data_IF_870685786000
#
_entry.id   IF_870685786000
#
_cell.length_a   1.000
_cell.length_b   1.000
_cell.length_c   1.000
_cell.angle_alpha   90.00
_cell.angle_beta   90.00
_cell.angle_gamma   90.00
#
_symmetry.space_group_name_H-M   'P 1'
#
loop_
_entity.id
_entity.type
_entity.pdbx_description
1 polymer ?
#
# COMPACT_ATOMS: atom_id res chain seq x y z
N UNK A 1 0.06 20.74 -4.59
CA UNK A 1 0.47 19.38 -3.89
C UNK A 1 -0.36 18.60 -4.71
N UNK A 2 0.06 17.53 -5.33
CA UNK A 2 -0.74 16.63 -6.21
C UNK A 2 -2.19 16.42 -5.73
N UNK A 3 -2.60 15.92 -4.33
CA UNK A 3 -3.48 15.18 -3.79
C UNK A 3 -4.08 16.61 -3.47
N UNK A 4 -3.64 17.64 -3.17
CA UNK A 4 -4.54 19.25 -3.06
C UNK A 4 -5.18 19.51 -4.67
N UNK A 5 -4.75 19.15 -5.55
CA UNK A 5 -5.10 19.36 -7.00
C UNK A 5 -6.48 18.66 -7.13
N UNK A 6 -6.03 17.01 -7.05
CA UNK A 6 -7.07 15.99 -7.03
C UNK A 6 -8.56 16.69 -6.15
N UNK A 7 -8.54 16.79 -4.97
CA UNK A 7 -9.26 17.32 -4.14
C UNK A 7 -10.18 18.32 -4.79
N UNK A 8 -9.31 19.43 -4.84
CA UNK A 8 -9.93 20.69 -5.51
C UNK A 8 -11.10 20.28 -6.72
N UNK A 9 -10.22 19.65 -7.27
CA UNK A 9 -10.89 18.70 -8.76
C UNK A 9 -11.78 18.19 -8.35
N UNK A 10 -12.17 17.24 -7.46
CA UNK A 10 -13.29 16.09 -6.92
C UNK A 10 -14.63 16.99 -6.08
N UNK A 11 -13.91 18.17 -5.88
CA UNK A 11 -14.73 19.12 -5.27
C UNK A 11 -15.55 19.79 -5.80
N UNK A 12 -15.07 20.45 -7.03
CA UNK A 12 -15.80 21.39 -7.71
C UNK A 12 -16.59 20.55 -8.42
N UNK A 13 -16.38 18.97 -9.22
CA UNK A 13 -17.28 17.89 -9.55
C UNK A 13 -18.50 17.54 -8.95
N UNK A 14 -18.34 18.11 -7.33
CA UNK A 14 -20.00 17.53 -6.47
C UNK A 14 -19.23 16.29 -5.43
N UNK A 15 -18.24 15.46 -5.66
CA UNK A 15 -17.87 14.51 -4.63
C UNK A 15 -17.55 15.22 -3.22
N UNK A 16 -18.11 13.88 -2.22
CA UNK A 16 -18.07 14.35 -1.24
C UNK A 16 -16.74 13.60 -0.23
N UNK A 17 -16.17 12.43 -0.89
CA UNK A 17 -14.82 12.35 -0.66
C UNK A 17 -13.85 11.41 -1.59
N UNK A 18 -12.62 11.72 -0.91
CA UNK A 18 -11.26 10.40 -1.58
C UNK A 18 -10.84 9.85 -1.03
N UNK A 19 -10.84 8.16 -1.33
CA UNK A 19 -9.82 7.86 -0.46
C UNK A 19 -8.92 7.62 -2.00
N UNK A 20 -7.60 7.53 -0.33
CA UNK A 20 -5.89 6.98 -0.94
C UNK A 20 -5.80 5.58 -0.16
N UNK A 21 -5.52 5.18 -1.39
CA UNK A 21 -4.79 3.60 -1.12
C UNK A 21 -3.52 3.21 -1.84
N UNK A 22 -2.44 3.35 -0.79
CA UNK A 22 -1.12 3.61 -1.08
C UNK A 22 -0.70 1.91 -1.00
N UNK A 23 0.15 1.64 -2.41
CA UNK A 23 0.94 0.25 -1.74
C UNK A 23 2.19 0.42 -1.85
N UNK A 24 2.56 1.82 -1.94
CA UNK A 24 4.29 2.18 -2.13
C UNK A 24 4.22 2.52 -0.26
N UNK A 25 5.43 1.98 0.37
CA UNK A 25 5.77 2.21 1.82
C UNK A 25 6.27 3.52 2.40
N UNK A 26 7.48 3.93 1.13
CA UNK A 26 8.11 5.19 1.26
C UNK A 26 7.15 7.21 0.96
N UNK A 27 5.60 6.45 0.99
CA UNK A 27 4.74 7.60 0.84
C UNK A 27 4.15 8.13 2.25
N UNK A 28 5.64 8.52 3.13
CA UNK A 28 5.35 8.81 4.79
C UNK A 28 4.53 10.04 4.76
N UNK A 29 4.69 11.28 3.63
CA UNK A 29 3.78 12.06 3.02
C UNK A 29 2.40 12.10 3.54
N UNK A 30 2.00 11.29 2.82
CA UNK A 30 0.37 10.62 3.26
C UNK A 30 -0.11 11.34 4.43
N UNK A 31 0.28 10.64 5.11
CA UNK A 31 -0.50 10.65 6.61
C UNK A 31 -0.83 12.21 6.86
N UNK A 32 0.23 13.03 6.70
CA UNK A 32 0.51 14.59 7.34
C UNK A 32 -0.69 15.06 6.18
N UNK A 33 -0.24 14.87 4.85
CA UNK A 33 -1.08 15.60 3.91
C UNK A 33 -2.36 15.34 3.91
N UNK A 34 -2.83 14.10 4.14
CA UNK A 34 -4.46 13.86 3.97
C UNK A 34 -4.76 14.76 5.35
N UNK A 35 -4.16 14.90 6.75
CA UNK A 35 -4.47 15.40 7.66
C UNK A 35 -4.42 16.95 7.64
N UNK A 36 -4.08 17.53 6.93
CA UNK A 36 -4.20 18.89 6.48
C UNK A 36 -5.40 19.64 5.46
N UNK A 37 -5.67 18.24 4.36
CA UNK A 37 -6.38 18.43 3.48
C UNK A 37 -7.80 18.44 4.45
N UNK A 38 -7.86 17.45 5.26
CA UNK A 38 -8.80 17.51 5.98
C UNK A 38 -9.34 18.66 7.08
N UNK A 39 -8.35 19.14 7.22
CA UNK A 39 -8.30 20.92 8.02
C UNK A 39 -9.09 21.50 7.35
N UNK A 40 -8.19 21.88 5.74
CA UNK A 40 -8.51 22.93 5.00
C UNK A 40 -10.04 22.85 4.21
N UNK A 41 -10.53 21.34 4.14
CA UNK A 41 -11.80 21.48 3.36
C UNK A 41 -12.38 20.34 4.34
N UNK A 42 -13.25 21.23 5.01
CA UNK A 42 -14.38 20.81 6.15
C UNK A 42 -15.18 19.78 5.71
N UNK A 43 -16.07 19.87 4.27
CA UNK A 43 -16.87 19.87 3.69
C UNK A 43 -16.46 18.87 2.66
N UNK A 44 -15.30 18.60 2.83
CA UNK A 44 -14.77 17.04 1.92
C UNK A 44 -13.66 16.16 2.95
N UNK A 45 -14.19 15.15 2.69
CA UNK A 45 -12.91 13.83 3.48
C UNK A 45 -12.03 13.07 2.94
N UNK A 46 -11.34 13.29 3.05
CA UNK A 46 -9.67 12.01 2.33
C UNK A 46 -9.41 11.24 3.41
N UNK A 47 -9.85 9.85 2.85
CA UNK A 47 -9.61 9.07 3.92
C UNK A 47 -8.13 7.74 3.26
N UNK A 48 -7.40 8.13 3.79
CA UNK A 48 -5.87 7.15 3.99
C UNK A 48 -6.07 5.68 4.46
N UNK A 49 -5.87 4.74 3.63
CA UNK A 49 -6.49 3.29 4.00
C UNK A 49 -4.83 3.02 4.42
N UNK A 50 -4.92 2.88 6.26
CA UNK A 50 -4.38 1.94 6.22
C UNK A 50 -3.77 0.78 6.43
N UNK A 51 -1.98 0.45 6.23
CA UNK A 51 -1.57 -0.91 5.55
C UNK A 51 -2.07 -2.13 7.07
N UNK A 52 -2.12 -1.83 8.25
CA UNK A 52 -2.87 -2.36 9.03
C UNK A 52 -4.09 -3.16 8.56
N UNK A 53 -5.00 -2.18 7.88
CA UNK A 53 -6.07 -2.75 7.23
C UNK A 53 -6.54 -4.27 7.32
N UNK A 54 -5.32 -4.40 6.33
CA UNK A 54 -5.27 -5.81 5.88
C UNK A 54 -4.21 -6.75 6.31
N UNK A 55 -2.94 -6.14 7.08
CA UNK A 55 -1.77 -6.53 7.35
C UNK A 55 -1.42 -7.73 7.99
N UNK A 56 -2.50 -7.68 9.34
CA UNK A 56 -3.01 -8.62 10.56
C UNK A 56 -3.27 -10.10 9.36
N UNK A 57 -4.27 -9.69 8.80
CA UNK A 57 -5.18 -10.54 8.06
C UNK A 57 -4.13 -11.36 7.22
N UNK A 58 -3.19 -10.73 6.68
CA UNK A 58 -2.07 -11.87 5.85
C UNK A 58 -1.38 -12.42 6.21
N UNK A 59 -1.30 -12.20 7.75
CA UNK A 59 -0.29 -13.31 9.01
C UNK A 59 -0.88 -14.75 8.27
N UNK A 60 0.37 -15.57 8.10
CA UNK A 60 0.52 -17.15 7.85
C UNK A 60 0.34 -17.25 6.06
N UNK A 61 -0.18 -16.22 5.30
CA UNK A 61 0.23 -16.70 4.31
C UNK A 61 1.86 -16.41 3.55
N UNK A 62 2.41 -15.79 4.06
CA UNK A 62 3.64 -15.58 3.56
C UNK A 62 5.01 -15.82 4.90
N UNK A 63 5.76 -16.43 4.54
CA UNK A 63 7.00 -17.14 5.37
C UNK A 63 8.30 -15.95 5.50
N UNK A 64 8.19 -15.35 4.88
CA UNK A 64 9.11 -14.49 4.45
C UNK A 64 8.78 -13.07 5.92
N UNK A 65 10.20 -13.03 6.48
CA UNK A 65 9.72 -11.97 7.78
C UNK A 65 10.55 -10.50 6.83
N UNK A 66 9.93 -9.53 7.73
CA UNK A 66 10.39 -8.15 7.11
C UNK A 66 10.88 -8.33 5.29
N UNK A 67 9.56 -8.44 4.48
CA UNK A 67 9.55 -8.84 3.40
C UNK A 67 9.03 -7.05 2.86
N UNK A 68 10.28 -6.49 2.53
CA UNK A 68 9.91 -4.48 2.19
C UNK A 68 9.64 -4.34 0.72
N UNK A 69 10.36 -4.68 -0.01
CA UNK A 69 10.13 -4.51 -1.43
C UNK A 69 10.81 -5.80 -2.61
N UNK A 70 10.20 -5.63 -3.56
CA UNK A 70 10.04 -7.25 -4.66
C UNK A 70 10.25 -8.23 -3.80
N UNK A 71 10.16 -8.97 -2.36
CA UNK A 71 10.24 -9.86 -2.12
C UNK A 71 8.40 -10.73 -2.53
N UNK A 72 8.43 -11.52 -1.08
CA UNK A 72 7.18 -12.76 -1.48
C UNK A 72 6.00 -12.08 -1.87
N UNK A 73 5.39 -11.22 -1.08
CA UNK A 73 4.42 -10.72 -0.95
C UNK A 73 3.86 -10.10 -2.11
N UNK A 74 4.65 -8.83 -2.52
CA UNK A 74 4.71 -8.12 -3.93
C UNK A 74 4.93 -8.80 -5.67
N UNK A 75 5.86 -9.83 -5.06
CA UNK A 75 5.78 -10.88 -6.38
C UNK A 75 4.57 -12.07 -6.65
N UNK A 76 4.24 -12.30 -5.62
CA UNK A 76 3.06 -12.75 -5.33
C UNK A 76 1.86 -12.52 -6.08
N UNK A 77 1.58 -11.59 -5.66
CA UNK A 77 0.34 -10.93 -5.98
C UNK A 77 0.62 -10.55 -7.69
N UNK A 78 1.89 -9.96 -8.02
CA UNK A 78 2.02 -10.03 -9.36
C UNK A 78 1.58 -11.38 -10.03
N UNK A 79 2.82 -12.36 -9.45
CA UNK A 79 2.00 -13.47 -10.24
C UNK A 79 0.28 -13.94 -10.50
N UNK A 80 -0.24 -13.58 -9.55
CA UNK A 80 -1.55 -13.16 -9.72
C UNK A 80 -2.08 -12.86 -10.42
N UNK A 81 -1.98 -11.49 -10.44
CA UNK A 81 -2.57 -10.61 -11.15
C UNK A 81 -1.84 -10.26 -12.66
N UNK A 82 -1.04 -9.69 -12.74
CA UNK A 82 -0.51 -9.56 -14.05
C UNK A 82 1.32 -10.66 -13.89
N UNK A 83 0.60 -11.95 -14.49
CA UNK A 83 2.13 -12.91 -14.76
C UNK A 83 2.76 -12.60 -15.67
N UNK A 84 2.18 -12.06 -16.80
CA UNK A 84 3.17 -11.39 -17.92
C UNK A 84 3.87 -10.74 -17.83
N UNK A 85 4.06 -9.93 -16.59
CA UNK A 85 5.05 -8.23 -16.57
C UNK A 85 5.77 -8.82 -15.30
N UNK A 86 6.16 -10.49 -14.48
CA UNK A 86 6.94 -11.16 -14.13
C UNK A 86 8.21 -11.89 -14.54
N UNK A 87 9.23 -10.81 -15.13
CA UNK A 87 10.29 -11.23 -15.54
C UNK A 87 11.46 -12.53 -15.61
N UNK A 88 10.98 -13.59 -14.83
CA UNK A 88 11.42 -14.65 -13.63
C UNK A 88 11.71 -13.77 -12.67
N UNK A 89 12.12 -14.71 -11.43
CA UNK A 89 12.23 -14.24 -9.81
C UNK A 89 13.76 -14.00 -9.68
N UNK A 90 13.90 -12.97 -8.78
CA UNK A 90 14.94 -12.71 -8.89
C UNK A 90 15.09 -13.14 -7.64
N UNK A 91 16.89 -13.07 -7.21
CA UNK A 91 17.31 -13.78 -5.65
C UNK A 91 16.80 -13.05 -4.41
N UNK A 92 16.53 -13.85 -3.57
CA UNK A 92 16.26 -13.23 -2.00
C UNK A 92 17.12 -12.01 -1.47
N UNK A 93 16.98 -11.16 -0.93
CA UNK A 93 18.24 -10.49 -0.12
C UNK A 93 17.51 -10.11 1.02
N UNK A 94 18.53 -10.23 2.16
CA UNK A 94 17.77 -9.57 3.45
C UNK A 94 19.18 -8.64 3.91
N UNK A 95 18.72 -7.05 3.25
CA UNK A 95 20.13 -6.10 4.15
C UNK A 95 20.17 -6.39 5.34
N UNK A 96 21.74 -5.86 5.80
CA UNK A 96 22.46 -5.98 7.48
C UNK A 96 21.60 -4.82 8.25
N UNK A 97 20.66 -3.60 7.63
CA UNK A 97 20.48 -2.63 7.93
C UNK A 97 18.83 -2.43 8.23
N UNK A 98 18.23 -1.94 9.00
CA UNK A 98 16.54 -1.43 9.67
C UNK A 98 16.43 -0.83 7.82
N UNK A 99 14.96 -0.56 8.09
CA UNK A 99 13.96 0.26 7.12
C UNK A 99 14.58 2.08 7.68
N UNK A 100 14.87 2.28 8.33
CA UNK A 100 15.11 3.54 8.39
C UNK A 100 16.08 4.09 8.07
N UNK A 101 17.06 3.11 7.58
CA UNK A 101 18.30 3.81 6.71
C UNK A 101 17.94 4.14 5.31
N UNK A 102 16.38 3.89 4.63
CA UNK A 102 16.07 4.45 3.19
C UNK A 102 15.58 6.18 3.57
N UNK A 103 15.94 6.42 4.82
CA UNK A 103 15.95 8.19 5.24
C UNK A 103 17.10 8.56 4.64
N UNK A 104 18.23 8.24 4.45
CA UNK A 104 19.38 8.61 5.08
C UNK A 104 20.44 8.44 3.64
N UNK A 105 19.32 6.92 2.54
CA UNK A 105 20.79 6.52 1.67
C UNK A 105 19.66 5.82 1.05
N UNK A 106 20.06 6.00 -0.63
CA UNK A 106 19.32 5.03 -1.58
C UNK A 106 19.33 3.62 -1.80
N UNK A 107 18.20 3.32 -1.98
CA UNK A 107 17.66 1.73 -1.92
C UNK A 107 19.18 1.01 -2.41
N UNK A 108 19.97 1.63 -3.65
CA UNK A 108 20.72 0.98 -4.28
C UNK A 108 22.07 0.90 -3.61
N UNK A 109 21.94 1.41 -2.27
CA UNK A 109 23.29 0.86 -0.99
C UNK A 109 22.92 -0.30 -0.22
N UNK A 110 21.82 0.01 -0.14
CA UNK A 110 21.23 -1.00 1.15
C UNK A 110 20.58 -1.79 0.25
N UNK A 111 20.31 -1.97 -0.40
CA UNK A 111 19.87 -3.48 -1.65
C UNK A 111 20.27 -3.25 -3.06
N UNK A 112 21.48 -4.23 -4.10
CA UNK A 112 22.14 -3.83 -4.73
C UNK A 112 20.63 -4.09 -6.36
N UNK A 113 20.19 -5.37 -5.81
CA UNK A 113 19.13 -5.33 -6.57
C UNK A 113 17.70 -5.05 -6.65
N UNK A 114 17.98 -3.87 -5.33
CA UNK A 114 16.54 -3.25 -4.80
C UNK A 114 15.34 -4.27 -4.53
N UNK A 115 15.82 -5.81 -4.31
CA UNK A 115 14.99 -6.48 -3.31
C UNK A 115 15.41 -6.64 -1.97
N UNK A 116 14.02 -6.64 -1.28
CA UNK A 116 14.56 -6.51 0.17
C UNK A 116 13.19 -7.79 0.82
N UNK A 117 13.75 -8.85 0.71
CA UNK A 117 12.59 -9.71 0.88
C UNK A 117 12.87 -11.41 -0.02
N UNK A 118 12.24 -12.24 0.28
CA UNK A 118 12.45 -13.57 -0.53
C UNK A 118 11.42 -13.82 -1.72
N UNK A 119 11.68 -12.90 -3.28
CA UNK A 119 10.60 -13.46 -3.97
C UNK A 119 10.63 -15.14 -4.53
N UNK A 120 11.79 -15.52 -4.10
CA UNK A 120 12.09 -17.16 -4.43
C UNK A 120 10.52 -17.83 -3.94
N UNK A 121 10.38 -17.39 -2.79
CA UNK A 121 9.36 -17.93 -1.85
C UNK A 121 7.63 -18.00 -2.79
N UNK A 122 7.85 -16.92 -3.38
CA UNK A 122 6.38 -16.55 -4.32
C UNK A 122 5.44 -17.51 -4.73
N UNK A 123 4.17 -17.06 -4.39
CA UNK A 123 3.75 -18.27 -5.59
C UNK A 123 2.27 -17.37 -6.18
N UNK A 124 1.61 -18.18 -7.05
CA UNK A 124 0.29 -17.48 -7.70
C UNK A 124 -1.20 -17.96 -6.40
N UNK A 125 -0.58 -19.18 -5.89
CA UNK A 125 -2.06 -19.12 -4.94
C UNK A 125 -1.76 -18.39 -3.67
N UNK A 126 -0.88 -17.79 -2.96
CA UNK A 126 -0.13 -16.88 -2.26
C UNK A 126 -0.67 -15.45 -2.77
N UNK A 127 -0.47 -15.44 -3.69
CA UNK A 127 -1.11 -13.85 -4.88
C UNK A 127 -2.37 -13.86 -4.23
N UNK A 128 -3.33 -14.77 -4.66
CA UNK A 128 -4.92 -14.85 -4.41
C UNK A 128 -5.50 -15.09 -3.46
N UNK A 129 -4.99 -15.42 -2.48
CA UNK A 129 -5.24 -15.73 -1.16
C UNK A 129 -5.31 -14.23 -0.64
N UNK A 130 -3.86 -13.59 -0.72
CA UNK A 130 -3.75 -12.62 -0.27
C UNK A 130 -4.80 -11.42 -1.16
N UNK A 131 -4.66 -11.46 -2.55
CA UNK A 131 -5.32 -10.37 -2.93
C UNK A 131 -6.66 -10.25 -2.61
N UNK A 132 -7.14 -11.33 -2.49
CA UNK A 132 -8.91 -11.41 -2.06
C UNK A 132 -8.81 -10.93 -0.49
N UNK A 133 -7.88 -11.32 0.46
CA UNK A 133 -7.88 -10.61 1.57
C UNK A 133 -7.95 -9.00 1.84
N UNK A 134 -6.97 -8.51 1.12
CA UNK A 134 -7.05 -7.08 0.84
C UNK A 134 -8.23 -6.18 0.18
N UNK A 135 -9.28 -6.71 -0.99
CA UNK A 135 -10.02 -6.35 -1.30
C UNK A 135 -10.76 -6.50 -0.02
N UNK A 136 -11.49 -7.44 0.46
CA UNK A 136 -12.47 -7.51 1.80
C UNK A 136 -12.42 -6.53 2.97
N UNK A 137 -10.92 -6.60 3.45
CA UNK A 137 -10.64 -5.64 4.54
C UNK A 137 -10.37 -4.35 3.78
N UNK A 138 -9.67 -4.11 2.82
CA UNK A 138 -9.83 -2.64 2.24
C UNK A 138 -11.65 -1.93 2.19
N UNK A 139 -12.36 -3.03 1.23
CA UNK A 139 -13.57 -2.56 0.95
C UNK A 139 -14.57 -2.72 2.33
N UNK A 140 -14.11 -3.34 3.81
CA UNK A 140 -15.03 -3.19 5.03
C UNK A 140 -14.76 -1.74 5.57
N UNK A 141 -13.40 -1.60 5.64
CA UNK A 141 -12.63 -0.21 6.07
C UNK A 141 -13.25 0.66 5.29
N UNK A 142 -13.14 1.10 4.26
CA UNK A 142 -13.91 1.78 3.63
C UNK A 142 -15.33 1.93 4.21
N UNK A 143 -16.07 1.27 4.21
CA UNK A 143 -17.51 1.33 3.94
C UNK A 143 -17.57 1.71 5.50
N UNK A 144 -17.19 1.32 6.17
CA UNK A 144 -17.36 1.64 7.68
C UNK A 144 -16.86 2.78 8.23
N UNK A 145 -15.67 3.55 7.80
CA UNK A 145 -15.16 4.99 7.96
C UNK A 145 -16.20 5.80 7.20
N UNK A 146 -16.82 5.97 6.05
CA UNK A 146 -17.48 6.45 5.03
C UNK A 146 -19.44 6.41 6.33
N UNK A 147 -19.67 5.29 6.87
CA UNK A 147 -21.08 5.51 7.79
C UNK A 147 -20.29 6.01 8.86
N UNK A 148 -19.12 5.88 9.31
CA UNK A 148 -18.57 6.85 10.93
C UNK A 148 -18.73 8.25 10.63
N UNK A 149 -18.19 8.46 9.58
CA UNK A 149 -18.10 10.38 8.93
C UNK A 149 -19.92 10.69 8.68
N UNK A 150 -20.74 9.53 8.71
CA UNK A 150 -22.03 10.14 7.81
C UNK A 150 -21.87 10.90 6.80
N UNK A 151 -21.06 10.55 5.59
CA UNK A 151 -21.04 10.75 4.34
C UNK A 151 -22.27 9.99 3.54
N UNK A 152 -23.18 10.58 3.18
CA UNK A 152 -24.63 9.82 2.17
C UNK A 152 -23.75 10.15 1.14
N UNK A 153 -24.37 9.06 0.17
CA UNK A 153 -24.54 9.33 -1.52
C UNK A 153 -24.92 10.43 -1.94
#
# INVERSE_FOLDING_TARGET
MILRDIVNSLREEGFKYLVVFSWHGGNFILKPAVRYLNLDYPDFKVILVPEQVYGKALRGIFETVNDLHAGEQETSLLLYLKPDTVRGISGDYKPSVDREMLDYMPMLKISPTGVWGMPSKASISKGKEAFKIIVESVVKYVKDVVETLGISN
#
